data_IF_142158506485
#
_entry.id   IF_142158506485
#
_cell.length_a   1.000
_cell.length_b   1.000
_cell.length_c   1.000
_cell.angle_alpha   90.00
_cell.angle_beta   90.00
_cell.angle_gamma   90.00
#
_symmetry.space_group_name_H-M   'P 1'
#
loop_
_entity.id
_entity.type
_entity.pdbx_description
1 polymer ?
#
# COMPACT_ATOMS: atom_id res chain seq x y z
N UNK A 1 18.60 -2.52 -14.82
CA UNK A 1 18.95 -2.19 -13.03
C UNK A 1 20.65 -2.84 -13.21
N UNK A 2 20.81 -1.33 -12.97
CA UNK A 2 22.62 -1.46 -12.55
C UNK A 2 23.13 -1.62 -11.78
N UNK A 3 23.97 -2.89 -11.09
CA UNK A 3 24.42 -3.24 -9.91
C UNK A 3 25.47 -1.78 -9.41
N UNK A 4 25.59 -0.96 -8.83
CA UNK A 4 26.60 -0.17 -8.53
C UNK A 4 27.58 -1.09 -7.39
N UNK A 5 28.70 -0.71 -7.36
CA UNK A 5 29.30 -1.33 -6.29
C UNK A 5 29.06 -0.27 -5.49
N UNK A 6 29.26 -0.50 -4.07
CA UNK A 6 28.84 0.76 -3.20
C UNK A 6 30.16 0.49 -2.24
N UNK A 7 30.64 1.73 -2.22
CA UNK A 7 31.76 2.08 -1.05
C UNK A 7 31.27 2.16 0.27
N UNK A 8 31.53 1.31 1.36
CA UNK A 8 31.25 1.98 2.67
C UNK A 8 29.67 2.01 2.68
N UNK A 9 29.31 0.52 3.13
CA UNK A 9 27.82 0.32 3.73
C UNK A 9 27.67 -1.01 4.42
N UNK A 10 27.12 -0.75 5.90
CA UNK A 10 26.80 -1.61 6.28
C UNK A 10 25.30 -2.77 5.98
N UNK A 11 25.39 -3.25 4.99
CA UNK A 11 24.82 -3.66 3.90
C UNK A 11 24.97 -5.23 4.16
N UNK A 12 23.58 -6.30 4.32
CA UNK A 12 24.04 -7.57 4.50
C UNK A 12 24.69 -8.22 2.98
N UNK A 13 24.12 -7.19 1.91
CA UNK A 13 24.87 -8.31 0.54
C UNK A 13 26.15 -7.91 0.44
N UNK A 14 27.34 -7.53 1.75
CA UNK A 14 28.57 -7.52 1.11
C UNK A 14 29.48 -8.85 1.59
N UNK A 15 28.76 -9.36 1.75
CA UNK A 15 29.33 -11.48 1.99
C UNK A 15 29.42 -11.76 0.87
N UNK A 16 29.07 -11.94 -0.56
CA UNK A 16 28.93 -12.07 -1.23
C UNK A 16 30.40 -12.05 -2.52
N UNK A 17 31.21 -12.93 -1.96
CA UNK A 17 32.21 -12.41 -3.05
C UNK A 17 32.35 -12.76 -4.79
N UNK A 18 32.39 -11.36 -4.68
CA UNK A 18 32.39 -11.85 -6.34
C UNK A 18 34.17 -11.85 -7.01
N UNK A 19 33.52 -13.15 -7.00
CA UNK A 19 35.40 -13.65 -7.52
C UNK A 19 35.50 -13.85 -9.04
N UNK A 20 36.39 -12.67 -9.59
CA UNK A 20 36.95 -12.35 -11.07
C UNK A 20 38.42 -12.94 -10.79
N UNK A 21 39.28 -14.14 -10.32
CA UNK A 21 40.34 -14.96 -10.09
C UNK A 21 40.78 -15.30 -11.56
N UNK A 22 41.58 -13.78 -12.26
CA UNK A 22 41.98 -14.90 -13.38
C UNK A 22 43.16 -15.79 -12.91
N UNK A 23 43.05 -16.75 -13.38
CA UNK A 23 44.14 -18.08 -13.23
C UNK A 23 45.60 -17.65 -14.18
N UNK A 24 46.26 -17.11 -13.01
CA UNK A 24 47.46 -15.81 -13.84
C UNK A 24 48.40 -17.76 -13.99
N UNK A 25 48.35 -17.30 -15.52
CA UNK A 25 48.97 -18.61 -15.89
C UNK A 25 50.82 -18.00 -16.32
N UNK A 26 51.56 -18.41 -15.10
CA UNK A 26 52.93 -17.87 -15.60
C UNK A 26 53.93 -18.65 -15.33
N UNK A 27 55.40 -18.60 -15.99
CA UNK A 27 56.52 -18.85 -15.80
C UNK A 27 56.82 -19.90 -16.50
N UNK A 28 55.99 -21.32 -17.55
CA UNK A 28 56.92 -21.80 -17.98
C UNK A 28 56.12 -21.42 -20.07
N UNK A 29 57.20 -21.01 -20.26
CA UNK A 29 57.30 -20.57 -21.70
C UNK A 29 56.39 -21.95 -22.68
N UNK A 30 54.97 -21.79 -23.28
CA UNK A 30 54.32 -22.64 -23.90
C UNK A 30 55.18 -23.51 -24.85
N UNK A 31 56.14 -22.98 -25.28
CA UNK A 31 57.00 -23.70 -26.13
C UNK A 31 57.80 -24.73 -25.31
N UNK A 32 58.11 -24.39 -24.51
CA UNK A 32 58.80 -25.42 -23.52
C UNK A 32 57.81 -26.71 -23.04
N UNK A 33 56.23 -25.92 -22.47
CA UNK A 33 55.31 -27.16 -22.27
C UNK A 33 55.90 -28.15 -23.46
N UNK A 34 55.01 -27.09 -24.52
CA UNK A 34 54.86 -28.52 -26.06
C UNK A 34 56.12 -29.21 -26.45
N UNK A 35 57.43 -28.85 -26.08
CA UNK A 35 58.30 -29.73 -26.37
C UNK A 35 58.53 -30.79 -25.42
N UNK A 36 57.77 -30.83 -24.07
CA UNK A 36 58.09 -31.75 -23.15
C UNK A 36 56.96 -32.57 -23.44
N UNK A 37 55.91 -32.54 -24.32
CA UNK A 37 54.68 -33.15 -24.56
C UNK A 37 54.84 -34.14 -25.99
N UNK A 38 56.14 -33.31 -26.96
CA UNK A 38 56.01 -33.82 -28.32
C UNK A 38 57.16 -34.62 -28.45
N UNK A 39 58.19 -34.24 -27.46
CA UNK A 39 60.05 -34.96 -27.44
C UNK A 39 59.69 -35.82 -26.52
N UNK A 40 60.71 -37.38 -26.80
CA UNK A 40 60.97 -38.51 -26.38
C UNK A 40 62.38 -38.24 -25.31
N UNK A 41 62.95 -36.71 -25.32
CA UNK A 41 64.30 -36.34 -24.56
C UNK A 41 63.81 -36.45 -23.11
N UNK A 42 64.85 -36.91 -22.42
CA UNK A 42 64.71 -36.92 -20.78
C UNK A 42 64.71 -35.72 -20.42
N UNK A 43 63.93 -34.96 -19.57
CA UNK A 43 63.54 -33.52 -19.24
C UNK A 43 64.20 -33.08 -17.85
N UNK A 44 65.18 -31.90 -18.13
CA UNK A 44 65.87 -31.37 -17.40
C UNK A 44 65.42 -30.77 -15.78
N UNK A 45 66.01 -31.45 -14.96
CA UNK A 45 65.55 -31.23 -13.63
C UNK A 45 65.14 -30.05 -13.30
N UNK A 46 65.12 -29.04 -13.61
CA UNK A 46 64.42 -27.38 -13.54
C UNK A 46 63.51 -27.72 -13.89
N UNK A 47 62.91 -28.07 -14.94
CA UNK A 47 61.81 -27.86 -15.81
C UNK A 47 60.56 -29.41 -14.74
N UNK A 48 61.43 -30.10 -14.26
CA UNK A 48 60.58 -31.49 -13.42
C UNK A 48 60.00 -30.52 -12.32
N UNK A 49 61.17 -29.57 -11.50
CA UNK A 49 60.72 -28.64 -10.50
C UNK A 49 59.89 -27.86 -10.32
N UNK A 50 59.91 -27.44 -11.33
CA UNK A 50 59.27 -25.63 -12.09
C UNK A 50 57.71 -26.41 -11.96
N UNK A 51 57.20 -27.54 -12.48
CA UNK A 51 56.08 -28.26 -13.05
C UNK A 51 55.35 -29.26 -11.65
N UNK A 52 55.99 -29.55 -11.10
CA UNK A 52 56.19 -29.61 -9.51
C UNK A 52 55.50 -28.85 -8.47
N UNK A 53 56.22 -27.59 -8.66
CA UNK A 53 55.82 -26.41 -8.04
C UNK A 53 54.48 -26.10 -8.25
N UNK A 54 54.15 -25.95 -9.62
CA UNK A 54 52.85 -25.61 -10.44
C UNK A 54 51.73 -26.05 -9.93
N UNK A 55 51.81 -27.89 -9.79
CA UNK A 55 51.32 -28.91 -8.95
C UNK A 55 50.48 -28.75 -7.88
N UNK A 56 51.86 -28.01 -7.30
CA UNK A 56 51.42 -28.06 -5.36
C UNK A 56 51.01 -26.85 -5.42
N UNK A 57 51.13 -25.82 -6.46
CA UNK A 57 50.04 -24.40 -6.29
C UNK A 57 49.04 -24.83 -6.46
N UNK A 58 48.60 -25.47 -7.48
CA UNK A 58 47.28 -25.78 -8.34
C UNK A 58 46.45 -26.19 -7.20
N UNK A 59 47.53 -27.14 -6.57
CA UNK A 59 46.10 -28.49 -5.61
C UNK A 59 45.97 -27.33 -4.23
N UNK A 60 47.27 -26.32 -3.77
CA UNK A 60 46.57 -25.57 -2.50
C UNK A 60 45.58 -24.73 -2.83
N UNK A 61 45.63 -23.79 -4.30
CA UNK A 61 43.88 -23.30 -5.08
C UNK A 61 43.11 -24.17 -4.69
N UNK A 62 42.84 -25.75 -5.14
CA UNK A 62 41.90 -26.19 -4.72
C UNK A 62 41.25 -26.73 -3.52
N UNK A 63 42.68 -26.67 -2.62
CA UNK A 63 41.99 -27.08 -1.72
C UNK A 63 41.16 -25.36 -1.01
N UNK A 64 41.76 -24.33 -1.23
CA UNK A 64 41.21 -23.08 -0.93
C UNK A 64 39.70 -22.79 -1.24
N UNK A 65 39.59 -23.40 -2.80
CA UNK A 65 37.93 -23.35 -3.47
C UNK A 65 37.06 -24.10 -2.61
N UNK A 66 37.47 -25.67 -2.28
CA UNK A 66 36.69 -26.54 -1.73
C UNK A 66 36.61 -25.83 -0.31
N UNK A 67 37.11 -25.07 0.15
CA UNK A 67 37.27 -24.65 1.33
C UNK A 67 35.80 -23.41 1.18
N UNK A 68 36.20 -22.59 0.14
CA UNK A 68 35.02 -21.71 -0.18
C UNK A 68 33.87 -22.53 -0.68
N UNK A 69 33.94 -23.21 -1.23
CA UNK A 69 32.77 -23.97 -1.57
C UNK A 69 31.76 -24.20 -0.21
N UNK A 70 32.75 -25.07 0.92
CA UNK A 70 31.70 -25.50 1.38
C UNK A 70 31.25 -24.47 2.86
N UNK A 71 31.68 -23.46 3.02
CA UNK A 71 31.51 -22.13 3.38
C UNK A 71 30.42 -21.63 2.86
N UNK A 72 30.18 -21.07 1.37
CA UNK A 72 28.95 -20.92 0.79
C UNK A 72 27.87 -21.83 1.23
N UNK A 73 28.00 -22.94 1.30
CA UNK A 73 26.82 -24.28 0.99
C UNK A 73 26.28 -24.33 2.77
N UNK A 74 27.37 -24.13 3.60
CA UNK A 74 26.71 -23.81 5.25
C UNK A 74 26.33 -22.28 5.34
N UNK A 75 26.55 -21.02 4.14
CA UNK A 75 26.02 -19.75 4.39
C UNK A 75 24.60 -20.24 3.67
N UNK A 76 24.51 -21.04 2.58
CA UNK A 76 23.27 -21.43 2.03
C UNK A 76 22.30 -22.42 3.11
N UNK A 77 22.52 -22.86 3.78
CA UNK A 77 21.82 -23.51 4.62
C UNK A 77 21.14 -23.08 5.73
N UNK A 78 22.32 -22.13 6.75
CA UNK A 78 21.76 -20.94 7.17
C UNK A 78 20.33 -19.84 6.43
N UNK A 79 20.32 -19.26 5.77
CA UNK A 79 19.59 -18.78 4.46
C UNK A 79 18.36 -19.31 4.71
N UNK A 80 18.57 -20.79 4.53
CA UNK A 80 17.46 -21.51 4.00
C UNK A 80 17.00 -22.07 5.37
N UNK A 81 17.07 -22.02 6.66
CA UNK A 81 16.62 -21.82 8.08
C UNK A 81 16.17 -20.65 8.14
N UNK A 82 16.63 -19.81 7.58
CA UNK A 82 16.14 -18.14 8.10
C UNK A 82 14.07 -17.82 7.64
N UNK A 83 14.14 -18.73 6.16
CA UNK A 83 13.45 -18.33 5.63
C UNK A 83 12.29 -19.62 6.20
N UNK A 84 12.49 -20.96 6.24
CA UNK A 84 11.57 -21.79 6.78
C UNK A 84 11.15 -20.73 8.59
N UNK A 85 11.94 -20.32 8.99
CA UNK A 85 11.25 -19.45 10.44
C UNK A 85 10.30 -18.71 10.11
N UNK A 86 10.81 -18.10 9.10
CA UNK A 86 9.66 -16.76 8.50
C UNK A 86 8.63 -17.48 7.76
N UNK A 87 8.35 -18.14 7.30
CA UNK A 87 7.34 -19.07 6.83
C UNK A 87 6.37 -19.39 7.93
N UNK A 88 6.83 -20.13 9.02
CA UNK A 88 6.25 -20.27 10.37
C UNK A 88 5.68 -19.18 10.68
N UNK A 89 6.09 -17.87 11.00
CA UNK A 89 5.38 -17.01 11.39
C UNK A 89 4.47 -16.29 10.71
N UNK A 90 4.70 -16.93 9.58
CA UNK A 90 3.31 -15.94 8.54
C UNK A 90 2.11 -17.29 8.60
N UNK A 91 2.57 -18.36 8.66
CA UNK A 91 1.43 -19.06 8.93
C UNK A 91 0.67 -19.05 10.59
N UNK A 92 1.32 -18.87 11.42
CA UNK A 92 0.89 -18.25 12.47
C UNK A 92 -0.10 -16.98 12.49
N UNK A 93 0.40 -16.09 11.71
CA UNK A 93 0.03 -14.78 11.74
C UNK A 93 -1.29 -14.89 11.19
N UNK A 94 -1.26 -15.68 10.02
CA UNK A 94 -2.68 -16.28 8.73
C UNK A 94 -3.67 -16.39 9.88
N UNK A 95 -3.36 -17.63 10.88
CA UNK A 95 -4.12 -18.60 11.47
C UNK A 95 -4.85 -17.36 12.40
N UNK A 96 -4.27 -16.35 13.39
CA UNK A 96 -4.63 -15.33 14.08
C UNK A 96 -5.42 -14.76 13.34
N UNK A 97 -5.10 -14.58 11.68
CA UNK A 97 -6.04 -13.27 11.33
C UNK A 97 -7.57 -14.31 10.79
N UNK A 98 -7.38 -15.31 10.91
CA UNK A 98 -8.45 -16.23 10.52
C UNK A 98 -9.25 -16.30 11.56
N UNK A 99 -8.77 -16.98 13.17
CA UNK A 99 -9.97 -16.58 14.31
C UNK A 99 -10.35 -15.10 14.16
N UNK A 100 -9.62 -14.46 13.64
CA UNK A 100 -10.00 -12.95 14.53
C UNK A 100 -11.24 -12.60 13.31
N UNK A 101 -11.02 -13.30 12.16
CA UNK A 101 -12.48 -13.15 11.23
C UNK A 101 -13.12 -13.75 11.38
N UNK A 102 -13.69 -14.79 11.88
CA UNK A 102 -14.44 -15.75 12.54
C UNK A 102 -15.07 -15.34 14.01
N UNK A 103 -14.34 -14.87 14.73
CA UNK A 103 -14.66 -14.14 15.93
C UNK A 103 -15.64 -12.36 15.61
N UNK A 104 -14.91 -11.81 14.52
CA UNK A 104 -16.09 -10.94 13.98
C UNK A 104 -17.27 -11.43 13.15
N UNK A 105 -17.16 -12.42 12.73
CA UNK A 105 -17.83 -12.49 11.85
C UNK A 105 -19.48 -13.23 12.92
N UNK A 106 -18.91 -13.97 14.02
CA UNK A 106 -20.18 -14.83 14.90
C UNK A 106 -20.51 -13.35 15.72
N UNK A 107 -19.57 -11.91 15.82
CA UNK A 107 -20.11 -10.88 16.16
C UNK A 107 -20.93 -10.16 15.18
N UNK A 108 -21.10 -10.24 14.31
CA UNK A 108 -21.56 -9.56 13.28
C UNK A 108 -22.89 -10.45 13.31
N UNK A 109 -22.91 -11.36 13.44
CA UNK A 109 -24.23 -12.26 13.21
C UNK A 109 -25.54 -12.25 14.35
N UNK A 110 -24.48 -11.59 15.74
CA UNK A 110 -25.49 -11.50 16.15
C UNK A 110 -26.33 -9.79 16.65
N UNK A 111 -25.59 -9.46 15.60
CA UNK A 111 -26.32 -7.88 15.18
C UNK A 111 -26.70 -8.00 13.99
N UNK A 112 -26.84 -9.10 13.12
CA UNK A 112 -27.52 -8.94 12.36
C UNK A 112 -29.35 -8.89 12.18
N UNK A 113 -29.35 -9.07 13.60
CA UNK A 113 -31.23 -8.19 13.40
C UNK A 113 -31.04 -7.03 13.47
N UNK A 114 -30.51 -6.07 13.87
CA UNK A 114 -30.22 -4.76 13.88
C UNK A 114 -30.55 -4.89 12.70
N UNK A 115 -29.82 -5.00 11.59
CA UNK A 115 -29.74 -4.82 10.47
C UNK A 115 -30.74 -5.34 9.34
N UNK A 116 -31.45 -5.98 9.72
CA UNK A 116 -33.04 -6.76 9.04
C UNK A 116 -34.35 -5.70 9.72
N UNK A 117 -33.79 -4.81 10.01
CA UNK A 117 -34.71 -3.48 10.40
C UNK A 117 -34.30 -2.62 8.68
N UNK A 118 -35.84 -2.17 8.34
CA UNK A 118 -35.43 -1.73 7.16
C UNK A 118 -34.63 -0.21 7.73
N UNK A 119 -33.42 0.61 6.68
CA UNK A 119 -32.77 1.83 7.14
C UNK A 119 -34.14 2.89 7.84
N UNK A 120 -34.91 2.72 7.29
CA UNK A 120 -36.06 3.81 7.72
C UNK A 120 -36.74 3.80 9.02
N UNK A 121 -36.80 2.21 9.89
CA UNK A 121 -37.20 1.86 11.34
C UNK A 121 -35.95 2.18 12.03
N UNK A 122 -34.79 1.71 11.52
CA UNK A 122 -33.41 2.16 12.13
C UNK A 122 -33.49 3.58 12.75
N UNK A 123 -33.58 4.41 11.43
CA UNK A 123 -33.58 5.84 11.78
C UNK A 123 -34.78 6.42 12.62
N UNK A 124 -35.61 6.02 12.54
CA UNK A 124 -36.85 6.52 13.37
C UNK A 124 -36.22 6.25 14.81
N UNK A 125 -35.77 4.63 14.85
CA UNK A 125 -35.12 4.71 16.71
C UNK A 125 -34.72 5.51 17.27
N UNK A 126 -33.57 5.90 15.98
CA UNK A 126 -32.30 6.92 16.47
C UNK A 126 -33.31 8.34 16.53
N UNK A 127 -34.26 8.31 15.55
CA UNK A 127 -34.62 9.79 15.45
C UNK A 127 -35.57 10.03 16.59
N UNK A 128 -36.12 9.27 17.52
CA UNK A 128 -37.30 8.96 18.62
C UNK A 128 -36.39 8.89 19.86
N UNK A 129 -35.26 8.43 19.61
CA UNK A 129 -34.43 8.61 20.58
C UNK A 129 -33.11 9.50 20.82
N UNK A 130 -33.09 10.69 20.13
CA UNK A 130 -32.70 11.73 20.13
C UNK A 130 -33.44 12.83 20.80
N UNK A 131 -33.36 13.67 21.66
CA UNK A 131 -34.87 14.25 22.42
C UNK A 131 -34.40 15.25 21.08
N UNK A 132 -35.49 16.39 20.38
CA UNK A 132 -35.42 17.18 19.22
C UNK A 132 -35.08 18.36 19.83
N UNK A 133 -34.81 18.58 21.29
CA UNK A 133 -34.91 20.39 21.77
C UNK A 133 -32.85 19.74 21.93
N UNK A 134 -32.41 18.53 21.39
CA UNK A 134 -30.85 18.95 21.89
C UNK A 134 -30.36 19.42 20.39
N UNK A 135 -30.88 18.31 19.36
CA UNK A 135 -30.57 18.89 17.90
C UNK A 135 -30.68 20.22 17.54
N UNK A 136 -31.52 21.23 18.13
CA UNK A 136 -31.84 22.12 17.94
C UNK A 136 -30.64 23.00 18.72
N UNK A 137 -30.83 23.14 20.08
CA UNK A 137 -29.66 23.41 20.78
C UNK A 137 -27.71 23.31 19.86
N UNK A 138 -28.20 22.13 19.82
CA UNK A 138 -26.51 21.86 19.29
C UNK A 138 -25.98 22.90 18.06
N UNK A 139 -27.30 22.73 16.47
CA UNK A 139 -27.54 23.43 15.61
C UNK A 139 -27.03 24.90 15.70
N UNK A 140 -27.63 25.54 16.74
CA UNK A 140 -27.35 26.88 16.88
C UNK A 140 -25.90 27.39 17.45
N UNK A 141 -25.08 26.38 17.77
CA UNK A 141 -23.75 26.70 18.63
C UNK A 141 -23.14 26.17 17.55
N UNK A 142 -23.08 25.19 16.96
CA UNK A 142 -21.98 23.94 16.31
C UNK A 142 -21.23 25.11 14.97
N UNK A 143 -19.94 25.43 14.97
CA UNK A 143 -19.14 25.78 14.44
C UNK A 143 -18.31 24.77 13.10
N UNK A 144 -18.70 23.70 13.81
CA UNK A 144 -17.64 22.91 12.66
C UNK A 144 -18.57 21.11 13.11
N UNK A 145 -19.29 20.86 11.82
CA UNK A 145 -20.10 19.46 11.79
C UNK A 145 -19.49 18.39 10.98
N UNK A 146 -19.49 17.49 11.66
CA UNK A 146 -19.28 15.92 10.95
C UNK A 146 -20.23 15.31 10.84
N UNK A 147 -20.64 14.72 8.90
CA UNK A 147 -21.80 14.08 9.46
C UNK A 147 -21.39 12.93 8.30
N UNK A 148 -21.61 11.49 8.87
CA UNK A 148 -20.90 10.05 8.44
C UNK A 148 -22.54 9.16 8.29
N UNK A 149 -23.46 9.56 7.58
CA UNK A 149 -24.54 9.05 7.28
C UNK A 149 -24.62 8.83 6.21
N UNK A 150 -25.77 7.87 6.21
CA UNK A 150 -26.37 7.15 4.36
C UNK A 150 -27.32 8.26 3.51
N UNK A 151 -27.24 8.73 2.76
CA UNK A 151 -27.99 9.89 1.81
C UNK A 151 -29.10 9.64 2.17
N UNK A 152 -30.19 8.75 2.42
CA UNK A 152 -31.67 8.47 3.05
C UNK A 152 -31.41 9.20 4.37
N UNK A 153 -30.83 9.17 4.95
CA UNK A 153 -30.55 10.36 6.63
C UNK A 153 -30.63 11.86 6.37
N UNK A 154 -29.99 12.15 5.80
CA UNK A 154 -29.78 13.56 4.93
C UNK A 154 -31.54 14.56 4.42
N UNK A 155 -31.96 13.22 4.03
CA UNK A 155 -33.48 13.65 3.67
C UNK A 155 -34.63 13.83 4.80
N UNK A 156 -34.66 12.91 5.98
CA UNK A 156 -34.62 12.87 7.53
C UNK A 156 -34.29 14.34 8.28
N UNK A 157 -33.16 14.34 8.53
CA UNK A 157 -32.40 15.84 8.79
C UNK A 157 -32.86 16.95 8.25
N UNK A 158 -33.20 17.25 7.00
CA UNK A 158 -33.59 18.24 6.06
C UNK A 158 -34.97 18.40 6.89
N UNK A 159 -35.72 17.24 7.14
CA UNK A 159 -37.05 17.49 7.53
C UNK A 159 -37.35 18.29 8.92
N UNK A 160 -36.28 18.46 9.92
CA UNK A 160 -35.94 18.89 11.28
C UNK A 160 -35.72 20.57 10.99
N UNK A 161 -35.87 21.44 10.07
CA UNK A 161 -35.15 22.89 10.17
C UNK A 161 -34.35 23.29 11.17
N UNK A 162 -33.43 21.70 10.50
CA UNK A 162 -32.16 22.56 12.06
C UNK A 162 -31.25 24.45 11.53
N UNK A 163 -31.22 25.08 11.89
CA UNK A 163 -30.65 25.92 11.38
C UNK A 163 -29.21 25.80 12.24
N UNK A 164 -28.20 26.54 11.22
CA UNK A 164 -26.76 26.34 11.52
C UNK A 164 -26.17 27.86 11.39
N UNK A 165 -26.62 28.73 11.93
CA UNK A 165 -26.43 30.29 12.21
C UNK A 165 -24.67 30.78 12.05
N UNK A 166 -23.76 29.59 12.97
CA UNK A 166 -22.51 29.59 13.42
C UNK A 166 -21.54 28.77 12.52
N UNK A 167 -22.24 27.56 12.23
CA UNK A 167 -21.35 26.90 11.09
C UNK A 167 -20.68 27.77 9.68
N UNK A 168 -19.25 27.03 10.39
CA UNK A 168 -18.11 27.70 9.41
C UNK A 168 -17.34 26.36 8.51
N UNK A 169 -17.27 25.13 9.09
CA UNK A 169 -16.95 23.98 8.34
C UNK A 169 -17.63 22.66 8.35
N UNK A 170 -17.84 22.40 7.18
CA UNK A 170 -19.11 21.18 7.00
C UNK A 170 -18.04 19.65 6.53
N UNK A 171 -18.32 19.05 6.84
CA UNK A 171 -17.77 17.56 6.42
C UNK A 171 -19.09 16.07 6.42
N UNK A 172 -18.67 16.25 5.07
CA UNK A 172 -20.22 15.47 4.53
C UNK A 172 -19.35 14.19 3.92
N UNK A 173 -20.21 12.86 4.50
CA UNK A 173 -19.44 11.76 3.89
C UNK A 173 -20.91 11.21 3.74
N UNK A 174 -20.95 10.36 2.47
CA UNK A 174 -22.17 9.84 2.10
C UNK A 174 -21.89 8.21 0.80
N UNK A 175 -22.41 7.62 1.30
CA UNK A 175 -22.03 6.23 0.08
C UNK A 175 -23.50 5.81 -0.61
N UNK A 176 -24.20 5.93 -0.80
CA UNK A 176 -25.31 5.92 -1.41
C UNK A 176 -26.07 6.98 -1.98
N UNK A 177 -25.82 8.25 -2.53
CA UNK A 177 -26.38 9.25 -3.35
C UNK A 177 -26.54 8.43 -4.79
N UNK A 178 -27.78 9.06 -5.10
CA UNK A 178 -28.73 8.58 -6.12
C UNK A 178 -28.01 10.03 -6.91
N UNK A 179 -28.67 9.72 -7.94
CA UNK A 179 -28.27 10.94 -8.98
C UNK A 179 -29.43 12.12 -8.73
N UNK A 180 -30.50 11.68 -8.67
CA UNK A 180 -32.15 12.59 -8.35
C UNK A 180 -32.01 13.34 -6.99
N UNK A 181 -30.99 12.90 -5.60
CA UNK A 181 -31.08 12.99 -4.44
C UNK A 181 -31.11 14.31 -4.26
N UNK A 182 -31.27 15.29 -3.47
CA UNK A 182 -31.23 17.25 -3.12
C UNK A 182 -31.74 17.22 -1.29
N UNK A 183 -30.32 17.25 -0.95
CA UNK A 183 -30.57 17.91 0.46
C UNK A 183 -30.41 19.68 1.02
N UNK A 184 -31.55 20.39 1.40
CA UNK A 184 -31.47 21.93 1.65
C UNK A 184 -30.91 22.19 2.97
N UNK A 185 -30.68 20.94 3.78
CA UNK A 185 -30.06 20.79 5.39
C UNK A 185 -28.71 22.29 5.55
N UNK A 186 -27.86 22.75 4.29
CA UNK A 186 -27.22 23.94 4.78
C UNK A 186 -27.37 25.39 3.92
N UNK A 187 -28.50 25.28 3.70
CA UNK A 187 -28.71 26.61 1.98
C UNK A 187 -28.57 27.82 3.02
N UNK A 188 -28.92 27.88 4.58
CA UNK A 188 -28.86 28.56 5.24
C UNK A 188 -27.87 28.54 6.47
N UNK A 189 -26.96 28.34 5.93
CA UNK A 189 -25.61 28.81 6.89
C UNK A 189 -24.23 29.81 6.56
N UNK A 190 -25.44 30.99 6.67
CA UNK A 190 -24.48 32.14 6.64
C UNK A 190 -22.79 32.32 6.94
N UNK A 191 -22.15 31.26 7.81
CA UNK A 191 -21.00 31.18 7.90
C UNK A 191 -20.11 30.57 6.98
N UNK A 192 -20.77 29.37 6.34
CA UNK A 192 -19.93 28.15 6.17
C UNK A 192 -18.71 28.93 5.22
N UNK A 193 -17.93 28.22 5.60
CA UNK A 193 -16.74 28.68 4.67
C UNK A 193 -15.46 27.62 4.41
N UNK A 194 -16.21 26.53 5.11
CA UNK A 194 -15.04 25.05 4.80
C UNK A 194 -15.79 23.98 4.42
N UNK A 195 -15.73 23.60 3.10
CA UNK A 195 -16.60 22.03 3.11
C UNK A 195 -16.16 21.12 2.22
N UNK A 196 -16.03 19.80 2.79
CA UNK A 196 -14.84 18.82 3.02
C UNK A 196 -16.39 17.35 2.14
N UNK A 197 -16.17 17.02 1.11
CA UNK A 197 -17.28 16.01 0.86
C UNK A 197 -16.29 14.70 0.52
N UNK A 198 -16.73 13.78 0.86
CA UNK A 198 -16.19 12.51 0.67
C UNK A 198 -17.41 11.36 0.20
N UNK A 199 -16.97 11.12 -0.98
CA UNK A 199 -17.40 9.83 -1.45
C UNK A 199 -18.69 9.86 -2.39
N UNK A 200 -19.09 11.50 -2.48
CA UNK A 200 -19.95 11.92 -3.36
C UNK A 200 -20.06 12.38 -4.90
N UNK A 201 -20.59 11.94 -5.44
CA UNK A 201 -20.47 11.71 -7.10
C UNK A 201 -20.81 13.74 -7.34
N UNK A 202 -21.77 14.00 -7.17
CA UNK A 202 -21.81 15.48 -7.93
C UNK A 202 -22.57 16.17 -6.42
N UNK A 203 -21.91 17.12 -5.70
CA UNK A 203 -22.15 17.66 -4.22
C UNK A 203 -22.84 18.65 -4.38
N UNK A 204 -22.43 19.42 -5.99
CA UNK A 204 -23.78 20.95 -6.31
C UNK A 204 -25.05 20.27 -6.47
N UNK A 205 -25.45 18.61 -6.91
CA UNK A 205 -26.60 18.52 -7.58
C UNK A 205 -27.19 18.17 -6.00
N UNK A 206 -26.80 17.41 -5.18
CA UNK A 206 -26.56 16.35 -4.03
C UNK A 206 -27.34 17.97 -2.50
N UNK A 207 -26.04 18.72 -2.31
CA UNK A 207 -26.37 19.82 -1.37
C UNK A 207 -26.73 20.99 -1.68
N UNK A 208 -27.87 21.78 -1.13
CA UNK A 208 -28.08 23.00 -1.28
C UNK A 208 -26.79 23.56 -0.51
N UNK A 209 -25.77 24.36 -1.23
CA UNK A 209 -24.70 24.71 -0.73
C UNK A 209 -24.68 26.35 -0.69
N UNK A 210 -24.34 27.30 0.33
CA UNK A 210 -24.16 28.81 -0.06
C UNK A 210 -22.80 28.98 -0.79
N UNK A 211 -22.76 28.59 -1.93
CA UNK A 211 -21.23 28.29 -2.54
C UNK A 211 -20.91 29.64 -2.85
N UNK A 212 -21.51 30.94 -2.68
CA UNK A 212 -20.70 31.75 -3.33
C UNK A 212 -20.05 32.66 -1.92
N UNK A 213 -20.30 31.66 -0.55
CA UNK A 213 -19.20 32.37 0.28
C UNK A 213 -18.34 30.98 0.85
N UNK A 214 -18.01 30.03 0.30
CA UNK A 214 -17.10 29.10 0.38
C UNK A 214 -15.37 29.16 -0.03
N UNK A 215 -15.05 29.37 0.95
CA UNK A 215 -13.41 29.56 0.44
C UNK A 215 -12.57 28.30 0.29
N UNK A 216 -13.18 27.48 1.51
CA UNK A 216 -12.03 25.80 0.70
C UNK A 216 -13.21 24.68 0.88
N UNK A 217 -13.04 24.37 -1.28
CA UNK A 217 -14.07 23.18 -0.90
C UNK A 217 -13.09 22.07 -1.23
N UNK A 218 -13.22 20.82 -1.07
CA UNK A 218 -12.56 19.61 -1.28
C UNK A 218 -13.35 18.73 -1.44
N UNK A 219 -13.18 18.03 -2.56
CA UNK A 219 -13.84 16.21 -2.48
C UNK A 219 -13.17 15.38 -2.64
N UNK A 220 -13.21 14.38 -2.24
CA UNK A 220 -12.16 13.25 -2.33
C UNK A 220 -13.38 11.85 -3.04
N UNK A 221 -12.77 10.93 -3.27
CA UNK A 221 -13.57 9.74 -3.64
C UNK A 221 -12.07 8.48 -2.81
N UNK A 222 -12.80 7.70 -1.81
CA UNK A 222 -11.71 7.44 -0.87
C UNK A 222 -12.28 5.66 -1.19
N UNK A 223 -13.32 5.55 -1.21
CA UNK A 223 -14.11 4.69 -1.23
C UNK A 223 -14.72 3.53 -2.21
N UNK A 224 -14.79 4.50 -3.24
CA UNK A 224 -15.19 4.11 -5.09
C UNK A 224 -14.21 3.64 -5.56
N UNK A 225 -13.92 2.13 -5.88
CA UNK A 225 -13.29 1.44 -6.71
C UNK A 225 -14.64 1.50 -7.89
N UNK A 226 -14.52 2.83 -8.52
CA UNK A 226 -14.73 3.03 -10.14
C UNK A 226 -14.25 1.97 -10.67
N UNK A 227 -14.77 1.94 -12.09
CA UNK A 227 -14.24 1.03 -13.16
C UNK A 227 -13.49 2.16 -13.86
N UNK A 228 -12.75 2.31 -14.40
CA UNK A 228 -11.25 2.60 -15.09
C UNK A 228 -11.91 3.84 -15.95
N UNK A 229 -13.07 4.44 -16.00
CA UNK A 229 -13.49 5.45 -17.19
C UNK A 229 -13.93 6.76 -16.23
N UNK A 230 -14.13 6.56 -14.75
CA UNK A 230 -14.30 8.43 -14.20
C UNK A 230 -13.27 8.91 -13.21
N UNK A 231 -12.04 8.37 -13.01
CA UNK A 231 -10.80 9.11 -12.74
C UNK A 231 -10.24 10.49 -13.52
N UNK A 232 -10.93 11.80 -13.51
CA UNK A 232 -10.34 13.13 -13.52
C UNK A 232 -10.49 13.99 -12.43
N UNK A 233 -9.50 15.17 -12.50
CA UNK A 233 -9.99 15.57 -11.29
C UNK A 233 -10.14 17.27 -12.11
N UNK A 234 -11.01 17.50 -11.80
CA UNK A 234 -11.52 18.84 -12.20
C UNK A 234 -13.14 19.22 -12.30
N UNK A 235 -13.83 20.19 -12.10
CA UNK A 235 -14.82 20.78 -12.85
C UNK A 235 -14.94 20.44 -13.78
N UNK A 236 -15.62 20.00 -14.14
CA UNK A 236 -16.21 20.10 -16.11
C UNK A 236 -16.20 21.42 -16.80
N UNK A 237 -14.98 20.78 -17.80
CA UNK A 237 -15.09 22.33 -18.38
C UNK A 237 -16.77 22.22 -19.49
N UNK A 238 -17.29 23.46 -19.75
CA UNK A 238 -18.52 23.58 -19.95
C UNK A 238 -18.67 22.79 -21.70
N UNK A 239 -17.22 22.42 -22.34
CA UNK A 239 -17.21 21.76 -23.46
C UNK A 239 -17.98 20.47 -23.52
N UNK A 240 -18.93 20.25 -22.60
CA UNK A 240 -19.88 19.38 -22.72
C UNK A 240 -21.42 19.16 -22.67
N UNK A 241 -21.80 19.85 -23.07
CA UNK A 241 -22.90 20.65 -23.12
C UNK A 241 -23.52 20.63 -24.79
N UNK A 242 -22.49 19.99 -25.45
CA UNK A 242 -22.59 19.78 -27.07
C UNK A 242 -23.02 18.09 -27.49
N UNK A 243 -23.71 17.41 -25.92
CA UNK A 243 -23.87 16.17 -26.27
C UNK A 243 -25.31 15.35 -25.94
N UNK A 244 -26.23 17.15 -25.31
CA UNK A 244 -27.71 16.24 -25.46
C UNK A 244 -28.36 17.62 -26.42
N UNK A 245 -28.20 16.71 -27.56
CA UNK A 245 -29.55 17.04 -28.81
C UNK A 245 -30.04 15.27 -28.90
#
# INVERSE_FOLDING_TARGET
MSWAQCQECDCSNHHLPMHHRAFETDCISPSDLESLKHSNNTPLPAQVDAIRGMIAQQKEDLDSLDLQVTNMKDYKQYLLEQVTHVEGIIEELRQQHEKACSAIQEKQTILSPVRRLPSEVLSEIFLQMVDFPILHMVGSRTKELHLYVPFSMFSHLASLELSFPLLDKLVLLSRDISAESHCRLFGDAPKLRIVDVLDVANPSFSFELPFAQIRHFRSRHVYKIAPIAFRRRGPWPSDLLDFLD
#
